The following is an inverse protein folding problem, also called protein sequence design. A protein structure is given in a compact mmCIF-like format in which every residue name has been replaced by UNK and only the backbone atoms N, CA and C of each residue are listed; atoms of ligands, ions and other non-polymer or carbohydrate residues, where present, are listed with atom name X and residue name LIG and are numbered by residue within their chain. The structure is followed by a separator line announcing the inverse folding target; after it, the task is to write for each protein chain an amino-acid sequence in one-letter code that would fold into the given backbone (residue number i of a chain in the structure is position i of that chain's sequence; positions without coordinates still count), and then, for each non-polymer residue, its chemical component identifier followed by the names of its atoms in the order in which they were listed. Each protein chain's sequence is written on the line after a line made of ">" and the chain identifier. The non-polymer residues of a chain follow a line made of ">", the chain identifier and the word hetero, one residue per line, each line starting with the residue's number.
data_IF_487094013944
#
_entry.id   IF_487094013944
#
_cell.length_a   1.000
_cell.length_b   1.000
_cell.length_c   1.000
_cell.angle_alpha   90.00
_cell.angle_beta   90.00
_cell.angle_gamma   90.00
#
_symmetry.space_group_name_H-M   'P 1'
#
loop_
_entity.id
_entity.type
_entity.pdbx_description
1 polymer ?
#
# COMPACT_ATOMS: atom_id res chain seq x y z
N UNK A 1 -21.30 -5.11 3.93
CA UNK A 1 -22.42 -4.09 4.35
C UNK A 1 -22.30 -4.42 6.09
N UNK A 2 -23.08 -4.65 6.90
CA UNK A 2 -22.56 -4.64 8.63
C UNK A 2 -20.60 -4.32 9.06
N UNK A 3 -19.67 -4.82 8.27
CA UNK A 3 -18.53 -4.28 8.77
C UNK A 3 -18.61 -2.36 8.40
N UNK A 4 -18.87 -1.71 7.26
CA UNK A 4 -19.30 -0.78 7.36
C UNK A 4 -20.23 -0.22 8.78
N UNK A 5 -21.44 -0.94 8.83
CA UNK A 5 -22.41 -0.34 9.48
C UNK A 5 -21.27 -0.04 10.87
N UNK A 6 -20.65 -0.96 11.90
CA UNK A 6 -20.03 -0.83 12.73
C UNK A 6 -18.90 -0.26 13.10
N UNK A 7 -18.31 0.09 11.81
CA UNK A 7 -17.18 0.97 12.13
C UNK A 7 -17.85 2.41 12.17
N UNK A 8 -18.68 2.76 11.60
CA UNK A 8 -19.50 4.07 11.44
C UNK A 8 -20.25 4.74 12.87
N UNK A 9 -20.64 3.30 13.43
CA UNK A 9 -21.03 3.62 15.16
C UNK A 9 -20.09 3.91 16.03
N UNK A 10 -18.94 3.04 15.87
CA UNK A 10 -17.71 3.33 16.70
C UNK A 10 -16.91 4.94 16.66
N UNK A 11 -16.89 5.15 15.05
CA UNK A 11 -16.71 6.49 14.61
C UNK A 11 -17.92 7.82 15.18
N UNK A 12 -19.01 7.37 14.96
CA UNK A 12 -20.25 8.10 16.05
C UNK A 12 -19.69 8.63 18.05
N UNK A 13 -19.34 7.33 17.97
CA UNK A 13 -19.68 7.01 19.70
C UNK A 13 -17.74 7.77 19.83
N UNK A 14 -17.14 7.47 18.85
CA UNK A 14 -15.64 8.36 19.10
C UNK A 14 -15.69 10.05 19.15
N UNK A 15 -16.87 10.37 18.18
CA UNK A 15 -17.43 12.02 18.18
C UNK A 15 -18.02 12.73 19.09
N UNK A 16 -19.41 11.61 19.16
CA UNK A 16 -20.56 12.13 20.00
C UNK A 16 -19.96 12.06 21.52
N UNK A 17 -18.98 12.60 22.39
CA UNK A 17 -18.34 12.93 23.58
C UNK A 17 -19.17 13.03 24.47
N UNK A 18 -20.41 13.91 24.38
CA UNK A 18 -21.53 14.04 25.29
C UNK A 18 -22.57 13.48 25.09
N UNK A 19 -22.97 12.16 24.35
CA UNK A 19 -24.26 11.43 24.40
C UNK A 19 -25.24 11.72 23.94
N UNK A 20 -25.38 13.03 23.23
CA UNK A 20 -26.31 13.89 22.71
C UNK A 20 -27.12 13.36 21.70
N UNK A 21 -26.31 12.16 20.90
CA UNK A 21 -27.38 11.08 19.83
C UNK A 21 -27.53 11.99 18.65
N UNK A 22 -26.92 13.03 18.76
CA UNK A 22 -26.42 14.01 17.22
C UNK A 22 -25.55 14.56 17.13
N UNK A 23 -24.85 14.63 15.83
CA UNK A 23 -23.37 15.44 15.73
C UNK A 23 -24.34 16.23 15.53
N UNK A 24 -23.48 17.87 15.94
CA UNK A 24 -23.31 18.77 15.25
C UNK A 24 -22.57 19.56 14.47
N UNK A 25 -22.73 20.19 13.41
CA UNK A 25 -21.90 20.16 12.11
C UNK A 25 -20.70 20.85 12.70
N UNK A 26 -20.32 21.22 13.99
CA UNK A 26 -18.63 21.78 14.07
C UNK A 26 -18.12 20.50 14.89
N UNK A 27 -18.97 19.51 15.77
CA UNK A 27 -18.74 17.80 15.97
C UNK A 27 -18.05 17.30 14.35
N UNK A 28 -19.06 17.38 13.36
CA UNK A 28 -19.22 16.22 12.22
C UNK A 28 -17.51 16.68 11.32
N UNK A 29 -17.35 18.00 11.66
CA UNK A 29 -16.66 19.07 10.78
C UNK A 29 -14.90 18.16 11.54
N UNK A 30 -15.07 18.37 12.57
CA UNK A 30 -13.75 17.91 13.92
C UNK A 30 -13.49 16.19 13.45
N UNK A 31 -14.44 15.23 12.95
CA UNK A 31 -14.89 13.82 13.41
C UNK A 31 -14.15 13.59 11.71
N UNK A 32 -14.58 14.35 10.90
CA UNK A 32 -13.85 14.45 9.10
C UNK A 32 -12.62 14.70 9.08
N UNK A 33 -12.20 15.76 10.25
CA UNK A 33 -11.00 16.26 10.37
C UNK A 33 -9.70 15.28 11.23
N UNK A 34 -10.05 14.36 11.58
CA UNK A 34 -9.87 13.21 12.31
C UNK A 34 -9.72 12.03 11.24
N UNK A 35 -10.54 11.91 10.94
CA UNK A 35 -10.56 11.09 9.85
C UNK A 35 -9.40 11.07 8.84
N UNK A 36 -9.62 12.61 8.21
CA UNK A 36 -8.56 12.65 7.38
C UNK A 36 -7.10 12.96 7.52
N UNK A 37 -6.76 13.18 8.87
CA UNK A 37 -5.54 12.76 9.52
C UNK A 37 -5.34 11.53 9.57
N UNK A 38 -6.30 10.40 9.67
CA UNK A 38 -5.58 9.29 9.58
C UNK A 38 -5.75 8.67 7.99
N UNK A 39 -6.03 9.48 6.85
CA UNK A 39 -5.59 8.90 5.63
C UNK A 39 -4.37 9.01 5.45
N UNK A 40 -3.12 7.75 5.85
CA UNK A 40 -1.89 7.91 5.64
C UNK A 40 -1.81 7.86 4.57
N UNK A 41 -1.11 8.65 4.18
CA UNK A 41 -0.29 8.93 2.92
C UNK A 41 0.33 7.41 2.74
N UNK A 42 0.83 6.92 1.54
CA UNK A 42 1.37 5.91 1.31
C UNK A 42 2.87 5.97 1.54
N UNK A 43 3.98 4.74 2.06
CA UNK A 43 5.39 5.10 2.16
C UNK A 43 5.46 5.49 0.38
N UNK A 44 6.36 7.01 1.25
CA UNK A 44 6.68 7.44 -0.43
C UNK A 44 8.26 6.32 -1.00
N UNK A 45 8.07 5.21 -1.82
CA UNK A 45 8.89 4.10 -1.93
C UNK A 45 8.77 4.00 -3.34
N UNK A 46 9.75 3.06 -4.23
CA UNK A 46 9.25 2.82 -5.61
C UNK A 46 8.21 1.67 -5.94
N UNK A 47 8.28 0.92 -4.96
CA UNK A 47 7.02 0.22 -4.65
C UNK A 47 6.04 0.57 -4.59
N UNK A 48 5.33 1.41 -4.41
CA UNK A 48 4.30 2.43 -4.01
C UNK A 48 3.77 2.88 -5.34
N UNK A 49 5.28 3.92 -6.01
CA UNK A 49 4.83 4.51 -7.23
C UNK A 49 4.84 3.77 -8.40
N UNK A 50 5.61 2.28 -8.24
CA UNK A 50 5.28 1.04 -9.48
C UNK A 50 3.91 0.81 -9.35
N UNK A 51 3.54 0.73 -8.37
CA UNK A 51 1.77 -0.32 -8.08
C UNK A 51 0.87 1.17 -8.74
N UNK A 52 1.18 2.07 -8.14
CA UNK A 52 0.38 3.47 -8.37
C UNK A 52 0.51 3.59 -9.71
N UNK A 53 1.37 4.27 -10.83
CA UNK A 53 1.27 3.83 -12.18
C UNK A 53 0.67 2.78 -12.78
N UNK A 54 0.99 1.45 -12.75
CA UNK A 54 0.00 0.29 -13.11
C UNK A 54 -1.30 0.86 -13.13
N UNK A 55 -1.77 1.10 -11.80
CA UNK A 55 -3.15 1.15 -11.92
C UNK A 55 -3.55 2.40 -12.28
N UNK A 56 -2.85 3.17 -12.76
CA UNK A 56 -3.67 4.46 -13.27
C UNK A 56 -3.56 4.20 -14.62
N UNK A 57 -2.12 3.48 -15.42
CA UNK A 57 -2.36 3.04 -16.47
C UNK A 57 -3.66 1.70 -16.70
N UNK A 58 -3.76 1.10 -16.13
CA UNK A 58 -4.94 0.09 -16.50
C UNK A 58 -6.23 1.01 -16.16
N UNK A 59 -6.58 1.98 -15.37
CA UNK A 59 -7.60 2.77 -15.34
C UNK A 59 -7.21 3.52 -16.85
N UNK A 60 -6.56 4.45 -17.07
CA UNK A 60 -6.25 4.88 -18.36
C UNK A 60 -6.80 3.98 -19.58
N UNK A 61 -6.66 3.15 -19.57
CA UNK A 61 -6.94 2.07 -20.66
C UNK A 61 -8.44 1.01 -20.41
N UNK A 62 -9.03 1.42 -19.66
CA UNK A 62 -10.58 1.02 -19.61
C UNK A 62 -11.22 2.20 -19.96
N UNK A 63 -10.56 3.28 -19.45
CA UNK A 63 -11.91 4.64 -20.15
C UNK A 63 -11.64 4.93 -21.76
N UNK A 64 -12.66 4.99 -22.15
CA UNK A 64 -12.90 5.51 -23.54
C UNK A 64 -12.37 6.69 -23.92
N UNK A 65 -12.29 7.53 -23.24
CA UNK A 65 -12.38 8.63 -23.04
C UNK A 65 -11.74 9.41 -21.65
N UNK A 66 -11.19 10.53 -21.74
CA UNK A 66 -10.63 11.19 -20.22
C UNK A 66 -11.27 12.10 -20.08
N UNK A 67 -12.61 12.50 -20.19
CA UNK A 67 -13.43 12.96 -20.43
C UNK A 67 -14.74 12.55 -19.72
N UNK A 68 -15.10 11.46 -18.88
CA UNK A 68 -15.78 10.43 -18.29
C UNK A 68 -16.03 11.30 -17.14
N UNK A 69 -17.21 12.17 -16.79
CA UNK A 69 -17.79 12.34 -15.49
C UNK A 69 -18.54 11.27 -14.57
N UNK A 70 -18.44 10.33 -15.17
CA UNK A 70 -19.66 9.45 -14.83
C UNK A 70 -18.71 8.08 -14.66
N UNK A 71 -17.98 7.82 -13.47
CA UNK A 71 -16.78 6.58 -12.79
C UNK A 71 -17.60 5.47 -12.59
N UNK A 72 -18.94 5.76 -11.94
CA UNK A 72 -19.46 4.85 -11.54
C UNK A 72 -20.16 3.53 -12.25
N UNK A 73 -20.22 3.96 -13.59
CA UNK A 73 -20.28 3.30 -14.73
C UNK A 73 -19.54 2.63 -15.32
N UNK A 74 -18.40 2.29 -14.63
CA UNK A 74 -17.17 1.41 -15.08
C UNK A 74 -16.21 0.79 -13.67
N UNK A 75 -17.12 0.79 -12.99
CA UNK A 75 -16.89 -0.58 -11.54
C UNK A 75 -15.63 0.09 -11.53
N UNK A 76 -15.09 0.68 -11.14
CA UNK A 76 -13.67 1.17 -10.96
C UNK A 76 -13.12 0.85 -9.65
N UNK A 77 -12.43 -0.29 -9.00
CA UNK A 77 -12.06 -0.46 -7.67
C UNK A 77 -10.82 0.43 -7.27
N UNK A 78 -11.27 1.45 -6.14
CA UNK A 78 -10.05 2.09 -5.78
C UNK A 78 -8.89 1.53 -5.29
N UNK A 79 -7.56 1.87 -5.71
CA UNK A 79 -6.49 1.74 -5.56
C UNK A 79 -5.99 0.83 -4.08
N UNK A 80 -5.22 -0.10 -3.80
CA UNK A 80 -5.36 -0.62 -2.68
C UNK A 80 -3.60 -1.15 -2.90
N UNK A 81 -2.75 -0.35 -1.88
CA UNK A 81 -1.30 -0.94 -1.98
C UNK A 81 -0.98 -2.36 -1.41
N UNK A 82 -0.56 -2.89 -2.07
CA UNK A 82 -0.07 -4.36 -1.53
C UNK A 82 1.73 -4.46 -1.13
N UNK A 83 2.02 -4.50 0.07
CA UNK A 83 3.03 -4.32 0.79
C UNK A 83 3.63 -5.85 0.43
N UNK A 84 5.04 -5.23 -0.07
CA UNK A 84 5.46 -7.20 -0.32
C UNK A 84 6.94 -7.32 0.37
N UNK A 85 7.31 -6.61 1.05
CA UNK A 85 8.41 -6.66 2.01
C UNK A 85 9.62 -5.61 1.65
N UNK A 86 10.44 -5.62 2.80
CA UNK A 86 11.35 -4.68 2.88
C UNK A 86 12.77 -5.57 2.46
N UNK A 87 13.64 -4.62 2.01
CA UNK A 87 14.59 -5.14 1.70
C UNK A 87 15.94 -4.22 1.58
N UNK A 88 17.13 -4.78 2.99
CA UNK A 88 18.28 -4.20 3.10
C UNK A 88 19.46 -4.39 2.97
N UNK A 89 20.39 -4.22 2.06
CA UNK A 89 22.13 -4.04 1.96
C UNK A 89 22.45 -3.41 3.79
N UNK A 90 23.03 -4.41 4.37
CA UNK A 90 23.56 -3.69 5.80
C UNK A 90 25.63 -3.91 6.18
N UNK A 91 25.97 -4.04 4.74
CA UNK A 91 27.38 -4.52 4.67
C UNK A 91 27.85 -5.47 5.04
N UNK A 92 28.81 -5.62 4.65
CA UNK A 92 30.09 -7.50 4.79
C UNK A 92 29.24 -8.72 4.08
N UNK A 93 28.87 -8.43 3.02
CA UNK A 93 28.14 -9.35 1.82
C UNK A 93 26.94 -9.82 2.65
N UNK A 94 26.27 -8.95 3.48
CA UNK A 94 25.12 -9.23 3.96
C UNK A 94 24.08 -8.28 3.43
N UNK A 95 22.48 -9.04 3.81
CA UNK A 95 21.62 -8.32 3.34
C UNK A 95 20.20 -8.63 4.53
N UNK A 96 19.19 -7.80 4.95
CA UNK A 96 18.08 -8.11 5.44
C UNK A 96 16.92 -7.88 4.67
N UNK A 97 16.21 -9.14 4.56
CA UNK A 97 14.78 -9.25 4.05
C UNK A 97 13.62 -9.43 4.83
N UNK A 98 12.93 -8.68 4.99
CA UNK A 98 11.33 -8.35 5.88
C UNK A 98 9.97 -8.89 5.16
N UNK A 99 9.56 -9.98 4.91
CA UNK A 99 8.34 -9.98 4.38
C UNK A 99 6.97 -10.11 5.14
N UNK A 100 7.21 -9.74 6.45
CA UNK A 100 6.50 -9.49 7.91
C UNK A 100 5.18 -8.88 7.29
N UNK A 101 3.99 -9.45 6.83
CA UNK A 101 2.30 -8.86 6.74
C UNK A 101 2.29 -8.95 5.46
N UNK A 102 3.38 -9.32 4.22
CA UNK A 102 2.91 -9.56 2.64
C UNK A 102 2.04 -10.26 2.19
N UNK A 103 1.95 -12.04 2.70
CA UNK A 103 1.35 -12.96 2.75
C UNK A 103 0.94 -13.49 4.14
N UNK A 104 -0.42 -13.84 4.03
CA UNK A 104 -0.76 -14.96 5.43
C UNK A 104 -0.25 -15.95 5.65
N UNK A 105 0.17 -16.65 3.84
CA UNK A 105 0.87 -17.84 3.75
C UNK A 105 2.27 -18.00 4.55
N UNK A 106 2.97 -16.75 4.12
CA UNK A 106 4.04 -16.76 4.24
C UNK A 106 4.18 -16.31 6.34
N UNK A 107 3.36 -15.23 6.87
CA UNK A 107 2.83 -15.52 7.79
C UNK A 107 2.64 -16.91 9.20
N UNK A 108 2.06 -17.89 8.39
CA UNK A 108 1.60 -18.98 8.81
C UNK A 108 2.53 -19.61 8.98
N UNK A 109 3.78 -19.50 8.18
CA UNK A 109 5.14 -20.80 8.21
C UNK A 109 5.81 -19.45 9.47
N UNK A 110 5.48 -18.52 10.12
CA UNK A 110 6.09 -18.19 10.55
C UNK A 110 7.71 -17.67 10.26
N UNK A 111 7.64 -16.89 9.20
CA UNK A 111 8.70 -16.65 8.45
C UNK A 111 9.56 -15.59 8.99
N UNK A 112 10.33 -15.99 10.02
CA UNK A 112 11.48 -14.63 10.30
C UNK A 112 12.43 -13.98 9.35
N UNK A 113 12.12 -12.49 9.39
CA UNK A 113 13.45 -12.07 8.42
C UNK A 113 14.24 -12.67 8.22
N UNK A 114 14.18 -12.80 7.30
CA UNK A 114 16.39 -13.57 6.64
C UNK A 114 17.54 -12.57 6.39
N UNK A 115 18.60 -12.80 7.07
CA UNK A 115 19.61 -12.04 7.35
C UNK A 115 20.51 -12.84 7.00
N UNK A 116 21.72 -12.58 6.44
CA UNK A 116 23.16 -12.81 6.04
C UNK A 116 23.46 -12.43 4.46
N UNK A 117 24.67 -13.65 4.03
CA UNK A 117 24.60 -13.86 2.64
C UNK A 117 24.22 -14.22 1.87
N UNK A 118 23.59 -15.04 2.51
CA UNK A 118 22.05 -15.80 1.28
C UNK A 118 21.30 -15.09 1.43
N UNK A 119 20.55 -14.03 2.25
CA UNK A 119 19.86 -13.06 1.89
C UNK A 119 20.44 -11.62 0.64
N UNK A 120 21.87 -11.51 0.73
CA UNK A 120 22.81 -10.93 -0.10
C UNK A 120 22.36 -10.75 -1.55
N UNK A 121 22.76 -12.26 -1.79
CA UNK A 121 22.24 -13.10 -2.99
C UNK A 121 21.03 -12.81 -2.88
N UNK A 122 20.04 -12.95 -2.63
CA UNK A 122 18.17 -12.72 -2.74
C UNK A 122 18.44 -11.43 -3.35
N UNK A 123 18.66 -10.77 -2.84
CA UNK A 123 19.06 -8.92 -2.42
C UNK A 123 19.29 -8.35 -3.65
N UNK A 124 20.51 -8.85 -4.36
CA UNK A 124 21.08 -8.70 -5.40
C UNK A 124 19.66 -9.28 -6.99
N UNK A 125 19.44 -10.59 -6.38
CA UNK A 125 18.42 -10.90 -7.49
C UNK A 125 16.78 -10.39 -7.67
N UNK A 126 16.56 -9.55 -6.12
CA UNK A 126 15.59 -8.65 -6.34
C UNK A 126 15.92 -7.35 -7.59
N UNK A 127 17.02 -6.89 -6.57
CA UNK A 127 17.47 -5.71 -7.74
C UNK A 127 17.47 -5.98 -9.54
N UNK A 128 18.26 -7.03 -9.85
CA UNK A 128 17.94 -7.48 -11.19
C UNK A 128 16.73 -7.93 -11.95
N UNK A 129 16.08 -8.53 -11.07
CA UNK A 129 14.34 -8.57 -11.92
C UNK A 129 13.88 -7.43 -11.98
N UNK A 130 13.44 -5.87 -11.18
CA UNK A 130 13.07 -4.99 -10.90
C UNK A 130 13.36 -3.85 -12.19
N UNK A 131 14.74 -3.93 -12.27
CA UNK A 131 15.41 -3.08 -13.51
C UNK A 131 14.47 -3.62 -14.78
N UNK A 132 14.14 -2.24 -15.56
CA UNK A 132 13.21 -2.30 -16.50
C UNK A 132 13.65 -2.47 -17.96
N UNK A 133 15.15 -2.56 -18.23
CA UNK A 133 16.22 -2.54 -19.33
C UNK A 133 17.08 -3.58 -19.31
N UNK A 134 17.01 -4.18 -20.30
CA UNK A 134 18.04 -5.53 -20.37
C UNK A 134 20.04 -4.62 -20.55
N UNK A 135 20.08 -3.74 -21.02
CA UNK A 135 21.31 -3.35 -21.06
C UNK A 135 21.69 -2.31 -19.10
N UNK A 136 20.41 -1.86 -18.59
CA UNK A 136 20.75 -1.88 -16.81
C UNK A 136 20.99 -3.18 -16.21
N UNK A 137 20.12 -4.23 -16.64
CA UNK A 137 20.60 -5.51 -16.06
C UNK A 137 21.93 -5.96 -16.41
N UNK A 138 22.79 -6.03 -17.77
CA UNK A 138 24.11 -6.25 -17.89
C UNK A 138 24.88 -5.48 -17.19
N UNK A 139 24.77 -4.44 -16.65
CA UNK A 139 25.20 -2.99 -16.45
C UNK A 139 25.89 -3.27 -15.04
N UNK A 140 24.35 -4.16 -14.19
CA UNK A 140 24.43 -4.49 -12.58
C UNK A 140 25.10 -5.44 -12.74
N UNK A 141 25.04 -6.44 -13.69
CA UNK A 141 26.06 -7.99 -13.69
C UNK A 141 26.95 -8.11 -14.00
N UNK A 142 27.87 -6.96 -14.65
CA UNK A 142 29.32 -7.04 -15.06
C UNK A 142 29.59 -5.55 -13.95
#
# INVERSE_FOLDING_TARGET
>A
LEMFSKKIEHLFEEADKDNSGFLTMAKLRSALEKVDTKIRALPATAQVASQEGRYIADLLNQLPDLTVTNYEQYNLKPFRYKHMGSLAYVGGDSAVLDFTGTKPILDLFNLKPLSGRGAAYLWKSFYLTEMFTGRTKTLLAF
#
